data_IF_610833434748
#
_entry.id   IF_610833434748
#
_cell.length_a   1.000
_cell.length_b   1.000
_cell.length_c   1.000
_cell.angle_alpha   90.00
_cell.angle_beta   90.00
_cell.angle_gamma   90.00
#
_symmetry.space_group_name_H-M   'P 1'
#
loop_
_entity.id
_entity.type
_entity.pdbx_description
1 polymer ?
#
# COMPACT_ATOMS: atom_id res chain seq x y z
N UNK A 1 -41.52 -13.60 42.40
CA UNK A 1 -41.96 -14.63 41.35
C UNK A 1 -42.46 -14.66 39.96
N UNK A 2 -44.01 -13.52 40.08
CA UNK A 2 -44.82 -13.81 39.05
C UNK A 2 -44.59 -12.49 38.07
N UNK A 3 -43.44 -12.03 38.42
CA UNK A 3 -43.48 -10.19 37.75
C UNK A 3 -42.42 -10.40 36.39
N UNK A 4 -41.41 -12.02 36.41
CA UNK A 4 -40.55 -12.23 35.43
C UNK A 4 -41.33 -12.83 33.88
N UNK A 5 -42.18 -13.34 34.37
CA UNK A 5 -43.23 -14.39 33.05
C UNK A 5 -43.58 -13.82 32.18
N UNK A 6 -43.94 -12.15 32.83
CA UNK A 6 -44.82 -11.02 31.52
C UNK A 6 -43.99 -10.60 30.36
N UNK A 7 -42.10 -10.82 30.43
CA UNK A 7 -41.36 -9.98 29.93
C UNK A 7 -40.29 -10.60 28.62
N UNK A 8 -40.77 -12.13 28.89
CA UNK A 8 -40.04 -13.16 27.42
C UNK A 8 -40.00 -14.06 28.14
N UNK A 9 -41.07 -15.40 27.42
CA UNK A 9 -40.68 -17.05 27.93
C UNK A 9 -39.22 -16.76 27.87
N UNK A 10 -37.61 -16.90 27.08
CA UNK A 10 -36.49 -17.17 27.58
C UNK A 10 -36.23 -17.25 28.68
N UNK A 11 -35.96 -18.65 29.07
CA UNK A 11 -34.99 -18.53 30.20
C UNK A 11 -33.54 -17.89 30.77
N UNK A 12 -33.97 -17.29 31.54
CA UNK A 12 -32.35 -15.81 31.88
C UNK A 12 -31.21 -16.56 31.71
N UNK A 13 -30.79 -16.73 30.63
CA UNK A 13 -29.31 -17.43 30.39
C UNK A 13 -28.08 -16.48 31.00
N UNK A 14 -27.41 -16.59 32.43
CA UNK A 14 -26.60 -16.23 32.81
C UNK A 14 -25.51 -16.84 32.46
N UNK A 15 -24.96 -15.97 31.05
CA UNK A 15 -23.62 -16.18 30.46
C UNK A 15 -23.19 -15.47 31.37
N UNK A 16 -21.75 -16.02 31.62
CA UNK A 16 -20.80 -15.28 32.00
C UNK A 16 -20.27 -13.96 30.53
N UNK A 17 -20.25 -12.79 30.78
CA UNK A 17 -20.05 -11.69 30.02
C UNK A 17 -18.38 -11.95 29.54
N UNK A 18 -17.27 -12.19 30.90
CA UNK A 18 -16.52 -12.95 30.53
C UNK A 18 -16.46 -14.00 29.37
N UNK A 19 -17.10 -15.32 29.66
CA UNK A 19 -17.13 -16.29 28.17
C UNK A 19 -17.52 -15.51 27.10
N UNK A 20 -18.30 -14.76 27.26
CA UNK A 20 -18.62 -13.93 25.85
C UNK A 20 -17.98 -13.42 24.78
N UNK A 21 -16.86 -12.58 26.03
CA UNK A 21 -15.86 -12.04 25.23
C UNK A 21 -15.16 -12.77 25.33
N UNK A 22 -14.34 -13.60 26.01
CA UNK A 22 -13.00 -14.53 26.03
C UNK A 22 -13.25 -15.28 24.03
N UNK A 23 -14.69 -16.03 24.06
CA UNK A 23 -14.73 -16.56 22.77
C UNK A 23 -14.67 -15.52 21.69
N UNK A 24 -15.29 -14.56 21.72
CA UNK A 24 -15.11 -13.19 20.37
C UNK A 24 -13.85 -12.85 20.67
N UNK A 25 -12.69 -13.33 21.44
CA UNK A 25 -11.16 -12.43 21.61
C UNK A 25 -10.45 -13.60 20.83
N UNK A 26 -11.12 -14.87 21.21
CA UNK A 26 -10.05 -16.17 20.31
C UNK A 26 -10.21 -15.97 18.63
N UNK A 27 -11.33 -15.92 18.40
CA UNK A 27 -11.83 -15.71 17.36
C UNK A 27 -11.35 -14.34 16.74
N UNK A 28 -11.14 -13.31 17.46
CA UNK A 28 -10.54 -12.11 16.70
C UNK A 28 -8.94 -12.19 16.43
N UNK A 29 -8.20 -12.99 17.43
CA UNK A 29 -7.00 -13.54 17.60
C UNK A 29 -6.83 -14.27 16.68
N UNK A 30 -7.73 -15.33 15.96
CA UNK A 30 -7.17 -15.82 15.20
C UNK A 30 -7.39 -15.53 13.45
N UNK A 31 -8.50 -14.88 13.52
CA UNK A 31 -8.40 -13.55 12.59
C UNK A 31 -6.92 -12.40 12.13
N UNK A 32 -6.67 -11.93 12.80
CA UNK A 32 -5.87 -11.11 13.31
C UNK A 32 -4.39 -12.24 12.76
N UNK A 33 -4.22 -13.09 13.23
CA UNK A 33 -2.71 -14.25 12.74
C UNK A 33 -3.61 -14.57 11.33
N UNK A 34 -4.29 -14.34 10.73
CA UNK A 34 -4.51 -15.02 9.67
C UNK A 34 -3.97 -13.54 8.63
N UNK A 35 -4.90 -12.74 8.95
CA UNK A 35 -3.90 -11.21 8.29
C UNK A 35 -2.75 -11.43 8.12
N UNK A 36 -2.51 -11.05 9.41
CA UNK A 36 -0.67 -11.35 9.49
C UNK A 36 0.27 -12.14 8.59
N UNK A 37 -0.49 -13.05 8.76
CA UNK A 37 0.38 -14.54 7.18
C UNK A 37 -0.22 -13.90 6.11
N UNK A 38 -1.34 -13.42 5.60
CA UNK A 38 -1.60 -13.17 4.09
C UNK A 38 -0.78 -11.95 3.90
N UNK A 39 -0.72 -10.91 4.92
CA UNK A 39 -0.22 -9.94 4.51
C UNK A 39 1.37 -10.27 4.32
N UNK A 40 2.12 -11.01 5.15
CA UNK A 40 3.47 -11.46 4.91
C UNK A 40 4.11 -12.15 3.76
N UNK A 41 2.69 -12.80 3.14
CA UNK A 41 2.53 -13.71 1.35
C UNK A 41 2.43 -12.52 0.47
N UNK A 42 1.82 -11.34 0.76
CA UNK A 42 1.55 -10.19 -0.03
C UNK A 42 2.85 -9.59 -0.33
N UNK A 43 3.33 -8.88 0.68
CA UNK A 43 4.58 -8.36 0.62
C UNK A 43 5.87 -9.03 -0.09
N UNK A 44 6.02 -10.67 -0.05
CA UNK A 44 7.01 -11.32 -0.98
C UNK A 44 6.41 -10.96 -2.15
N UNK A 45 5.33 -11.47 -2.64
CA UNK A 45 4.65 -11.69 -3.91
C UNK A 45 4.87 -10.15 -4.55
N UNK A 46 4.65 -9.07 -3.68
CA UNK A 46 5.13 -7.73 -4.23
C UNK A 46 5.95 -7.26 -4.62
N UNK A 47 7.51 -7.66 -3.53
CA UNK A 47 8.63 -7.85 -4.17
C UNK A 47 9.21 -8.39 -5.48
N UNK A 48 8.69 -9.97 -5.45
CA UNK A 48 9.05 -10.73 -6.79
C UNK A 48 8.35 -9.29 -7.97
N UNK A 49 7.28 -9.50 -8.13
CA UNK A 49 6.73 -9.05 -8.98
C UNK A 49 7.05 -7.08 -9.24
N UNK A 50 7.87 -6.43 -8.64
CA UNK A 50 8.84 -5.30 -8.42
C UNK A 50 9.94 -5.97 -9.33
N UNK A 51 10.57 -6.54 -9.02
CA UNK A 51 11.96 -7.05 -9.45
C UNK A 51 11.84 -7.71 -11.11
N UNK A 52 10.52 -8.82 -11.20
CA UNK A 52 10.62 -9.04 -12.72
C UNK A 52 10.18 -7.65 -13.43
N UNK A 53 8.93 -6.59 -12.88
CA UNK A 53 8.73 -5.54 -13.45
C UNK A 53 10.17 -4.33 -13.90
N UNK A 54 11.08 -4.59 -12.70
CA UNK A 54 12.23 -3.68 -12.91
C UNK A 54 13.32 -4.20 -14.03
N UNK A 55 13.68 -5.27 -13.26
CA UNK A 55 14.47 -6.79 -14.96
C UNK A 55 14.01 -6.13 -16.35
N UNK A 56 12.66 -6.44 -16.59
CA UNK A 56 11.77 -6.34 -17.98
C UNK A 56 12.04 -4.64 -18.41
N UNK A 57 11.86 -3.43 -17.64
CA UNK A 57 11.76 -2.03 -17.89
C UNK A 57 13.55 -2.29 -18.26
N UNK A 58 14.69 -2.65 -17.48
CA UNK A 58 15.87 -2.41 -18.02
C UNK A 58 16.29 -3.06 -19.29
N UNK A 59 15.65 -3.94 -19.30
CA UNK A 59 15.75 -4.90 -20.96
C UNK A 59 15.64 -4.23 -22.04
N UNK A 60 13.86 -3.31 -21.99
CA UNK A 60 13.57 -2.55 -22.75
C UNK A 60 13.93 -1.35 -23.21
N UNK A 61 15.04 -0.76 -21.80
CA UNK A 61 14.62 0.66 -22.51
C UNK A 61 16.28 0.92 -22.17
N UNK A 62 17.37 -0.47 -22.44
CA UNK A 62 18.81 -0.58 -22.57
C UNK A 62 19.70 0.41 -23.68
N UNK A 63 18.26 0.56 -24.87
CA UNK A 63 18.67 0.93 -25.99
C UNK A 63 18.67 2.83 -26.22
N UNK A 64 17.47 3.05 -25.23
CA UNK A 64 17.04 4.10 -25.21
C UNK A 64 18.20 5.24 -24.02
N UNK A 65 18.33 4.50 -22.84
CA UNK A 65 19.06 4.84 -21.67
C UNK A 65 20.69 5.22 -22.73
N UNK A 66 21.36 4.47 -23.55
CA UNK A 66 22.57 4.29 -24.22
C UNK A 66 22.70 5.29 -25.16
N UNK A 67 21.31 5.52 -26.38
CA UNK A 67 21.31 6.35 -27.05
C UNK A 67 21.45 7.87 -26.48
N UNK A 68 20.82 7.99 -25.57
CA UNK A 68 20.88 9.37 -24.45
C UNK A 68 21.82 9.93 -24.40
N UNK A 69 22.67 8.79 -23.73
CA UNK A 69 23.86 9.11 -22.69
C UNK A 69 24.87 9.41 -23.89
N UNK A 70 25.48 8.81 -24.91
CA UNK A 70 25.96 9.39 -25.79
C UNK A 70 25.65 10.43 -26.66
N UNK A 71 24.46 11.01 -26.68
CA UNK A 71 23.73 12.69 -27.22
C UNK A 71 24.16 13.49 -25.62
N UNK A 72 24.76 13.25 -24.49
CA UNK A 72 24.68 14.75 -24.10
C UNK A 72 24.14 14.45 -23.04
N UNK A 73 23.13 13.61 -22.44
CA UNK A 73 21.78 13.84 -21.71
C UNK A 73 22.52 14.35 -19.96
N UNK A 74 22.44 14.97 -19.66
CA UNK A 74 22.72 14.95 -18.12
C UNK A 74 22.11 14.18 -17.52
N UNK A 75 22.67 13.75 -16.49
CA UNK A 75 21.69 12.86 -15.28
C UNK A 75 21.04 13.06 -14.95
N UNK A 76 20.70 15.37 -14.49
CA UNK A 76 19.49 15.95 -14.00
C UNK A 76 17.84 15.48 -14.84
N UNK A 77 18.49 15.27 -16.56
CA UNK A 77 17.54 15.18 -17.39
C UNK A 77 16.77 14.01 -17.42
N UNK A 78 17.96 12.75 -17.45
CA UNK A 78 17.33 11.49 -17.03
C UNK A 78 16.77 11.32 -15.38
N UNK A 79 16.93 11.94 -14.64
CA UNK A 79 15.89 11.96 -13.74
C UNK A 79 15.02 12.31 -13.39
N UNK A 80 14.81 13.61 -14.21
CA UNK A 80 13.43 14.62 -14.39
C UNK A 80 12.71 13.29 -15.18
N UNK A 81 12.52 13.40 -16.36
CA UNK A 81 11.88 12.43 -17.07
C UNK A 81 11.15 11.16 -15.97
N UNK A 82 12.45 10.34 -15.87
CA UNK A 82 11.80 9.45 -14.72
C UNK A 82 10.87 9.63 -13.90
N UNK A 83 11.20 10.74 -12.72
CA UNK A 83 10.69 11.01 -11.75
C UNK A 83 8.97 11.54 -12.80
N UNK A 84 8.84 12.24 -13.91
CA UNK A 84 7.52 12.59 -14.32
C UNK A 84 6.35 11.52 -14.60
N UNK A 85 7.52 10.21 -15.52
CA UNK A 85 6.58 9.02 -15.53
C UNK A 85 6.08 9.10 -14.02
N UNK A 86 6.77 8.70 -13.37
CA UNK A 86 6.40 8.37 -12.11
C UNK A 86 5.60 8.91 -11.29
N UNK A 87 5.52 10.20 -10.91
CA UNK A 87 4.30 10.90 -10.69
C UNK A 87 3.01 10.84 -11.32
N UNK A 88 2.64 10.88 -12.65
CA UNK A 88 2.27 10.42 -12.98
C UNK A 88 0.81 9.21 -13.29
N UNK A 89 1.41 7.76 -12.77
CA UNK A 89 1.58 6.90 -12.80
C UNK A 89 0.99 7.08 -10.51
N UNK A 90 1.37 7.05 -10.31
CA UNK A 90 1.53 7.64 -8.44
C UNK A 90 -0.07 8.34 -8.15
N UNK A 91 -0.27 9.86 -9.66
CA UNK A 91 -1.62 9.98 -9.43
C UNK A 91 -2.45 9.51 -9.90
N UNK A 92 -2.47 8.52 -11.10
CA UNK A 92 -3.26 8.27 -11.04
C UNK A 92 -4.37 6.93 -10.23
N UNK A 93 -3.15 6.44 -9.84
CA UNK A 93 -3.40 5.48 -8.83
C UNK A 93 -4.13 5.73 -7.05
N UNK A 94 -3.85 7.23 -7.22
CA UNK A 94 -3.94 7.66 -5.64
C UNK A 94 -5.50 8.41 -6.07
N UNK A 95 -5.90 8.98 -6.82
CA UNK A 95 -7.41 8.86 -7.64
C UNK A 95 -7.85 8.23 -7.82
N UNK A 96 -7.61 6.70 -7.65
CA UNK A 96 -8.32 5.26 -7.58
C UNK A 96 -8.29 4.79 -6.19
N UNK A 97 -7.76 5.07 -5.26
CA UNK A 97 -7.40 4.25 -4.03
C UNK A 97 -8.22 5.57 -3.09
N UNK A 98 -8.66 6.84 -3.30
CA UNK A 98 -9.34 7.20 -2.36
C UNK A 98 -10.47 6.94 -2.09
N UNK A 99 -11.47 6.80 -3.49
CA UNK A 99 -12.92 6.27 -3.41
C UNK A 99 -12.99 4.94 -2.81
N UNK A 100 -12.01 4.22 -3.11
CA UNK A 100 -11.81 2.38 -2.21
C UNK A 100 -11.79 2.52 -0.97
N UNK A 101 -10.80 3.51 -0.82
CA UNK A 101 -9.98 3.76 0.90
C UNK A 101 -11.31 3.90 1.59
N UNK A 102 -12.20 4.98 1.18
CA UNK A 102 -13.44 5.82 1.47
C UNK A 102 -14.46 4.92 2.03
N UNK A 103 -14.88 4.29 1.09
CA UNK A 103 -15.92 3.13 0.93
C UNK A 103 -15.46 1.87 2.09
N UNK A 104 -14.38 1.87 1.79
CA UNK A 104 -13.70 0.76 3.05
C UNK A 104 -13.73 0.88 4.27
N UNK A 105 -13.16 2.05 4.48
CA UNK A 105 -13.25 2.95 6.12
C UNK A 105 -14.74 3.45 6.56
N UNK A 106 -15.97 3.65 5.79
CA UNK A 106 -17.08 4.10 6.24
C UNK A 106 -17.75 2.63 6.16
N UNK A 107 -17.31 1.21 5.29
CA UNK A 107 -18.04 0.20 5.99
C UNK A 107 -17.66 -0.33 7.11
N UNK A 108 -16.44 0.14 7.88
CA UNK A 108 -15.90 -0.78 8.71
C UNK A 108 -16.20 0.07 10.13
N UNK A 109 -16.29 1.67 9.79
CA UNK A 109 -16.90 2.41 10.85
C UNK A 109 -18.26 2.20 11.55
N UNK A 110 -19.07 1.95 10.25
CA UNK A 110 -20.68 1.37 10.57
C UNK A 110 -20.97 0.38 11.24
N UNK A 111 -19.59 0.01 11.69
CA UNK A 111 -19.98 -1.59 12.88
C UNK A 111 -19.92 -1.05 14.19
N UNK A 112 -19.29 0.08 14.43
CA UNK A 112 -18.76 1.07 15.85
C UNK A 112 -20.10 1.96 16.00
N UNK A 113 -20.37 1.76 17.49
CA UNK A 113 -21.27 2.88 18.18
C UNK A 113 -20.42 3.96 17.76
N UNK A 114 -19.65 4.03 18.07
CA UNK A 114 -18.92 5.47 18.10
C UNK A 114 -17.89 5.08 17.33
N UNK A 115 -18.01 6.56 16.69
CA UNK A 115 -17.02 6.91 14.95
C UNK A 115 -16.27 8.03 14.80
N UNK A 116 -15.35 8.06 14.44
CA UNK A 116 -14.52 8.99 13.99
C UNK A 116 -15.41 9.62 12.61
N UNK A 117 -15.23 11.11 12.25
CA UNK A 117 -15.65 11.45 11.30
C UNK A 117 -14.56 11.60 10.02
N UNK A 118 -14.88 10.65 9.31
CA UNK A 118 -13.86 10.60 8.17
C UNK A 118 -13.22 12.33 7.26
N UNK A 119 -12.13 12.86 7.77
CA UNK A 119 -11.47 14.34 7.34
C UNK A 119 -10.68 14.11 6.04
N UNK A 120 -11.17 14.65 5.14
CA UNK A 120 -10.46 14.75 3.38
C UNK A 120 -8.54 15.18 3.64
N UNK A 121 -8.92 15.85 4.64
CA UNK A 121 -7.16 16.79 4.95
C UNK A 121 -6.19 15.30 5.00
N UNK A 122 -6.96 13.92 5.91
CA UNK A 122 -5.76 12.66 5.69
C UNK A 122 -6.00 11.88 4.72
N UNK A 123 -6.62 11.97 3.50
CA UNK A 123 -5.86 11.63 2.82
C UNK A 123 -4.83 12.34 1.46
N UNK A 124 -5.72 13.71 1.89
CA UNK A 124 -4.63 14.65 1.49
C UNK A 124 -2.83 14.38 1.83
N UNK A 125 -2.75 14.26 2.88
CA UNK A 125 -1.61 14.20 4.29
C UNK A 125 -1.24 12.87 3.32
N UNK A 126 -1.82 11.70 3.34
CA UNK A 126 -1.38 10.17 2.95
C UNK A 126 -0.56 10.58 1.52
N UNK A 127 -1.00 11.00 0.77
CA UNK A 127 -0.91 11.51 -0.82
C UNK A 127 0.47 12.03 -0.78
N UNK A 128 0.85 13.30 -0.21
CA UNK A 128 2.09 13.73 0.28
C UNK A 128 2.79 13.01 0.56
N UNK A 129 2.75 11.86 1.59
CA UNK A 129 3.57 11.54 2.13
C UNK A 129 4.24 10.42 1.09
N UNK A 130 3.29 9.82 0.50
CA UNK A 130 3.77 8.46 -0.55
C UNK A 130 4.07 9.33 -1.65
N UNK A 131 4.05 10.29 -2.03
CA UNK A 131 4.58 11.12 -3.37
C UNK A 131 5.77 11.26 -2.86
N UNK A 132 6.25 11.92 -1.60
CA UNK A 132 7.56 12.62 -1.06
C UNK A 132 8.40 10.92 -0.94
N UNK A 133 7.98 10.04 -0.57
CA UNK A 133 8.82 8.56 -0.50
C UNK A 133 8.77 8.13 -1.90
N UNK A 134 7.64 8.44 -2.83
CA UNK A 134 8.25 7.76 -4.35
C UNK A 134 9.25 8.71 -4.87
N UNK A 135 9.36 9.88 -5.08
CA UNK A 135 10.26 10.99 -5.39
C UNK A 135 11.43 10.17 -5.22
N UNK A 136 11.72 10.19 -3.58
CA UNK A 136 12.75 10.65 -3.06
C UNK A 136 13.62 8.77 -3.58
N UNK A 137 12.40 7.78 -3.73
CA UNK A 137 13.52 6.77 -4.13
C UNK A 137 13.89 6.71 -5.33
N UNK A 138 13.25 6.83 -6.24
CA UNK A 138 13.23 7.02 -7.64
C UNK A 138 14.05 8.02 -8.11
N UNK A 139 14.48 9.36 -7.39
CA UNK A 139 15.65 10.13 -7.55
C UNK A 139 16.92 9.49 -7.07
N UNK A 140 16.67 8.43 -5.90
CA UNK A 140 18.01 7.87 -5.30
C UNK A 140 18.40 6.64 -6.37
N UNK A 141 17.54 5.88 -6.69
CA UNK A 141 17.91 4.32 -7.65
C UNK A 141 18.25 5.10 -8.64
N UNK A 142 17.67 6.06 -9.80
CA UNK A 142 18.31 6.80 -11.17
C UNK A 142 19.46 7.32 -10.31
N UNK A 143 19.38 8.21 -9.50
CA UNK A 143 20.77 9.06 -9.46
C UNK A 143 22.26 8.29 -9.21
N UNK A 144 21.91 7.04 -8.22
CA UNK A 144 22.52 5.90 -8.32
C UNK A 144 23.07 4.96 -9.58
N UNK A 145 22.05 4.98 -10.38
CA UNK A 145 22.63 3.98 -12.06
C UNK A 145 22.64 4.87 -12.70
N UNK A 146 22.96 5.89 -12.54
CA UNK A 146 22.99 7.16 -13.55
C UNK A 146 24.72 7.12 -13.36
N UNK A 147 25.42 7.16 -12.33
CA UNK A 147 26.71 7.49 -11.51
C UNK A 147 27.43 6.29 -12.20
N UNK A 148 26.72 4.73 -12.59
CA UNK A 148 27.60 3.45 -12.82
C UNK A 148 28.36 3.68 -14.09
N UNK A 149 28.97 3.60 -14.14
CA UNK A 149 30.46 4.13 -15.71
C UNK A 149 29.56 3.36 -16.74
N UNK A 150 29.36 3.93 -17.70
CA UNK A 150 28.37 3.15 -18.39
C UNK A 150 29.66 2.55 -19.43
N UNK A 151 30.57 2.18 -19.27
CA UNK A 151 31.69 1.19 -19.67
C UNK A 151 31.19 -0.28 -19.03
N UNK A 152 30.67 -0.61 -17.97
CA UNK A 152 30.41 -1.57 -17.67
C UNK A 152 28.80 -2.27 -18.28
N UNK A 153 28.27 -1.12 -19.00
CA UNK A 153 26.41 -1.38 -19.18
C UNK A 153 26.76 -2.18 -20.76
N UNK A 154 27.94 -2.26 -21.14
CA UNK A 154 27.86 -2.00 -22.84
C UNK A 154 29.15 -3.53 -22.88
N UNK A 155 29.81 -4.16 -21.62
CA UNK A 155 30.93 -5.16 -21.51
C UNK A 155 29.92 -6.47 -21.50
N UNK A 156 29.04 -6.22 -21.28
CA UNK A 156 28.11 -7.60 -21.14
C UNK A 156 27.70 -7.57 -22.80
N UNK A 157 28.17 -7.75 -23.68
CA UNK A 157 28.08 -8.77 -24.75
C UNK A 157 28.17 -9.98 -23.69
#
# INVERSE_FOLDING_TARGET
KNVWKSFSDDPFAFEFYDAFFNAKYHKEQQLSRSITIIAIIAIILTLIGILGQVIQTCTYRTKEIGIRKVNGATVLEVVNMLNMDFVKWVAVAFVIAIPIAWYAMEKWLGNFAYKITLSWWIFALAGIIVLTVALLTVSWHTFRVARKNPVEALRYE
#
